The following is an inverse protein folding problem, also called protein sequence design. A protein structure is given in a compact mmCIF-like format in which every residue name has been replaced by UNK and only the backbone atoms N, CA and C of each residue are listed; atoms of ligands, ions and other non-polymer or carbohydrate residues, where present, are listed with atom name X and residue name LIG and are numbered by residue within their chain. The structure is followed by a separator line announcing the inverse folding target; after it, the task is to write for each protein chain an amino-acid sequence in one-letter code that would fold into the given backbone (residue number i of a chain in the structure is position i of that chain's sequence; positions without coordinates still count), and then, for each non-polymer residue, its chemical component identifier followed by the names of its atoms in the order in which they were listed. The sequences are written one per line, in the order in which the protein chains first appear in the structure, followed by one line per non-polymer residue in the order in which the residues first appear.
data_IF_059747642340
#
_entry.id   IF_059747642340
#
_cell.length_a   1.000
_cell.length_b   1.000
_cell.length_c   1.000
_cell.angle_alpha   90.00
_cell.angle_beta   90.00
_cell.angle_gamma   90.00
#
_symmetry.space_group_name_H-M   'P 1'
#
loop_
_entity.id
_entity.type
_entity.pdbx_description
1 polymer ?
#
# COMPACT_ATOMS: atom_id res chain seq x y z
N UNK A 1 64.52 -6.02 -2.10
CA UNK A 1 64.46 -5.76 -0.54
C UNK A 1 63.46 -4.54 -0.99
N UNK A 2 61.95 -4.34 -0.63
CA UNK A 2 61.30 -3.25 -0.81
C UNK A 2 61.12 -2.00 -0.29
N UNK A 3 61.89 -1.22 -1.17
CA UNK A 3 62.00 0.30 -1.01
C UNK A 3 60.34 1.11 -0.68
N UNK A 4 59.19 -0.16 -1.38
CA UNK A 4 58.07 0.23 -1.05
C UNK A 4 57.19 -0.03 0.08
N UNK A 5 58.05 -0.52 1.35
CA UNK A 5 57.91 -0.49 2.66
C UNK A 5 57.85 0.52 3.85
N UNK A 6 58.40 1.77 3.07
CA UNK A 6 59.02 2.26 4.26
C UNK A 6 57.71 3.87 4.06
N UNK A 7 57.15 4.03 3.24
CA UNK A 7 55.56 4.79 3.54
C UNK A 7 54.43 4.38 3.22
N UNK A 8 53.78 3.34 3.53
CA UNK A 8 53.20 2.49 3.51
C UNK A 8 52.59 2.75 5.27
N UNK A 9 51.79 3.79 5.68
CA UNK A 9 51.42 4.03 7.04
C UNK A 9 50.10 2.59 7.22
N UNK A 10 49.48 2.48 8.67
CA UNK A 10 48.10 1.77 8.45
C UNK A 10 47.06 2.89 8.11
N UNK A 11 46.99 4.27 7.94
CA UNK A 11 45.94 5.59 7.50
C UNK A 11 46.42 4.94 5.73
N UNK A 12 46.98 4.74 5.09
CA UNK A 12 47.18 4.50 3.60
C UNK A 12 46.43 3.28 3.44
N UNK A 13 46.96 2.20 4.47
CA UNK A 13 46.40 1.21 4.19
C UNK A 13 44.48 0.63 4.58
N UNK A 14 44.39 2.09 5.29
CA UNK A 14 42.73 1.85 5.91
C UNK A 14 41.75 2.82 4.70
N UNK A 15 42.87 3.54 3.98
CA UNK A 15 42.43 4.58 3.01
C UNK A 15 41.76 3.70 1.42
N UNK A 16 43.37 2.51 1.14
CA UNK A 16 42.86 1.75 -0.07
C UNK A 16 41.90 0.84 0.43
N UNK A 17 41.82 0.12 1.77
CA UNK A 17 40.77 -0.64 1.90
C UNK A 17 39.65 -0.42 1.53
N UNK A 18 38.62 0.93 2.45
CA UNK A 18 38.01 1.62 2.28
C UNK A 18 37.66 1.74 0.90
N UNK A 19 38.37 2.56 -0.03
CA UNK A 19 38.65 2.60 -1.52
C UNK A 19 37.80 1.53 -2.41
N UNK A 20 38.58 0.40 -1.84
CA UNK A 20 38.47 -1.25 -2.56
C UNK A 20 36.67 -1.35 -1.93
N UNK A 21 36.37 -1.18 -0.60
CA UNK A 21 35.19 -1.22 -0.25
C UNK A 21 33.90 -0.73 -0.68
N UNK A 22 34.17 0.30 -0.88
CA UNK A 22 33.24 1.48 -2.03
C UNK A 22 33.01 1.15 -2.76
N UNK A 23 34.22 0.76 -4.04
CA UNK A 23 33.97 0.49 -5.76
C UNK A 23 33.58 -0.91 -5.84
N UNK A 24 33.86 -1.90 -4.72
CA UNK A 24 32.85 -3.17 -4.62
C UNK A 24 31.29 -3.28 -4.64
N UNK A 25 31.44 -2.02 -3.38
CA UNK A 25 30.10 -1.88 -2.95
C UNK A 25 28.74 -1.64 -4.13
N UNK A 26 29.57 -0.49 -4.84
CA UNK A 26 28.78 0.12 -6.52
C UNK A 26 28.66 -0.94 -7.37
N UNK A 27 29.76 -1.34 -7.87
CA UNK A 27 29.35 -2.58 -8.75
C UNK A 27 28.67 -3.58 -8.31
N UNK A 28 28.38 -4.01 -7.09
CA UNK A 28 27.51 -4.98 -6.27
C UNK A 28 26.02 -4.46 -6.89
N UNK A 29 26.02 -3.22 -6.92
CA UNK A 29 24.14 -2.65 -6.78
C UNK A 29 24.10 -2.61 -8.20
N UNK A 30 25.35 -2.06 -9.33
CA UNK A 30 24.84 -1.69 -10.59
C UNK A 30 24.51 -3.68 -10.95
N UNK A 31 25.54 -4.33 -10.84
CA UNK A 31 25.13 -6.05 -11.00
C UNK A 31 23.90 -6.48 -10.71
N UNK A 32 23.50 -6.03 -9.64
CA UNK A 32 21.80 -6.28 -9.01
C UNK A 32 20.70 -5.48 -10.10
N UNK A 33 21.05 -4.39 -10.39
CA UNK A 33 20.09 -3.47 -10.86
C UNK A 33 19.74 -4.31 -12.37
N UNK A 34 21.19 -4.96 -12.95
CA UNK A 34 20.77 -5.11 -14.10
C UNK A 34 20.46 -6.57 -14.10
N UNK A 35 20.51 -7.64 -13.03
CA UNK A 35 19.74 -8.62 -13.10
C UNK A 35 18.65 -8.97 -12.76
N UNK A 36 18.33 -7.81 -12.03
CA UNK A 36 17.02 -7.78 -11.30
C UNK A 36 15.82 -6.86 -13.04
N UNK A 37 16.81 -6.11 -14.04
CA UNK A 37 16.23 -6.12 -15.05
C UNK A 37 16.01 -7.13 -15.88
N UNK A 38 16.93 -8.15 -16.18
CA UNK A 38 16.91 -9.70 -16.95
C UNK A 38 16.00 -10.58 -16.18
N UNK A 39 15.57 -10.18 -15.21
CA UNK A 39 14.40 -11.48 -14.00
C UNK A 39 13.44 -10.67 -14.41
N UNK A 40 13.19 -9.74 -14.35
CA UNK A 40 11.77 -8.62 -15.28
C UNK A 40 11.51 -9.19 -16.79
N UNK A 41 12.57 -8.93 -17.24
CA UNK A 41 12.30 -9.21 -18.43
C UNK A 41 12.11 -11.10 -18.40
N UNK A 42 12.71 -12.16 -18.27
CA UNK A 42 12.04 -13.59 -18.24
C UNK A 42 10.77 -13.65 -17.29
N UNK A 43 10.46 -12.83 -16.75
CA UNK A 43 9.40 -13.08 -15.80
C UNK A 43 8.25 -12.52 -16.66
N UNK A 44 8.20 -11.91 -17.77
CA UNK A 44 7.33 -11.97 -18.58
C UNK A 44 7.20 -12.73 -19.82
N UNK A 45 8.27 -13.67 -19.97
CA UNK A 45 8.07 -14.70 -21.03
C UNK A 45 8.36 -16.03 -20.35
N UNK A 46 8.25 -16.13 -19.21
CA UNK A 46 8.03 -17.36 -18.61
C UNK A 46 6.42 -17.88 -17.84
N UNK A 47 5.81 -18.85 -18.89
CA UNK A 47 4.18 -18.93 -18.11
C UNK A 47 3.80 -19.40 -16.83
N UNK A 48 2.68 -18.81 -16.65
CA UNK A 48 2.24 -18.75 -14.88
C UNK A 48 2.15 -20.20 -14.69
N UNK A 49 2.95 -20.10 -13.56
CA UNK A 49 3.52 -21.20 -12.74
C UNK A 49 4.49 -22.04 -12.29
N UNK A 50 5.48 -21.29 -14.23
CA UNK A 50 6.35 -21.77 -14.00
C UNK A 50 7.46 -21.19 -13.67
N UNK A 51 7.46 -19.81 -13.17
CA UNK A 51 8.65 -19.31 -12.89
C UNK A 51 9.40 -19.76 -11.50
N UNK A 52 8.61 -20.34 -11.07
CA UNK A 52 9.79 -20.96 -9.40
C UNK A 52 11.01 -21.65 -9.74
N UNK A 53 9.97 -22.87 -10.56
CA UNK A 53 11.14 -24.00 -11.28
C UNK A 53 11.74 -23.17 -12.05
N UNK A 54 11.94 -22.70 -12.86
CA UNK A 54 12.69 -21.82 -13.80
C UNK A 54 13.95 -21.17 -13.17
N UNK A 55 13.78 -20.41 -12.32
CA UNK A 55 14.52 -19.36 -11.27
C UNK A 55 15.22 -20.93 -10.12
N UNK A 56 15.32 -21.53 -9.66
CA UNK A 56 15.68 -22.53 -9.43
C UNK A 56 16.58 -23.58 -10.49
N UNK A 57 16.25 -23.63 -11.51
CA UNK A 57 17.13 -24.39 -12.63
C UNK A 57 18.14 -23.58 -13.36
N UNK A 58 17.60 -22.24 -13.87
CA UNK A 58 18.20 -21.60 -14.52
C UNK A 58 19.39 -20.56 -14.21
N UNK A 59 19.21 -20.19 -13.15
CA UNK A 59 19.77 -18.98 -12.17
C UNK A 59 19.91 -19.26 -10.82
N UNK A 60 19.80 -20.18 -10.42
CA UNK A 60 20.46 -20.87 -8.92
C UNK A 60 19.83 -19.70 -7.71
N UNK A 61 18.15 -19.04 -8.01
CA UNK A 61 18.31 -18.25 -7.28
C UNK A 61 16.63 -18.75 -6.42
N UNK A 62 16.54 -18.43 -5.23
CA UNK A 62 15.22 -18.41 -4.53
C UNK A 62 14.04 -17.26 -5.27
N UNK A 63 12.59 -17.94 -4.77
CA UNK A 63 11.49 -16.43 -5.41
C UNK A 63 11.83 -14.84 -4.73
N UNK A 64 12.58 -15.24 -3.30
CA UNK A 64 12.87 -14.20 -2.20
C UNK A 64 13.31 -13.36 -3.03
N UNK A 65 15.28 -13.59 -3.37
CA UNK A 65 15.51 -13.62 -3.77
C UNK A 65 15.68 -12.64 -4.98
N UNK A 66 15.36 -13.30 -5.85
CA UNK A 66 14.36 -12.50 -7.58
C UNK A 66 13.85 -11.68 -6.98
N UNK A 67 12.68 -11.38 -6.26
CA UNK A 67 11.94 -10.10 -6.18
C UNK A 67 12.49 -8.57 -5.55
N UNK A 68 13.55 -9.22 -4.77
CA UNK A 68 14.20 -8.65 -4.45
C UNK A 68 15.36 -7.71 -4.81
N UNK A 69 16.03 -8.18 -6.39
CA UNK A 69 16.81 -7.93 -6.99
C UNK A 69 15.87 -6.83 -8.19
N UNK A 70 14.61 -7.87 -8.52
CA UNK A 70 13.55 -7.15 -9.39
C UNK A 70 12.98 -5.51 -8.57
N UNK A 71 13.11 -5.85 -7.15
CA UNK A 71 12.61 -4.18 -6.44
C UNK A 71 13.67 -3.41 -6.76
N UNK A 72 14.95 -4.10 -6.52
CA UNK A 72 15.95 -2.72 -6.61
C UNK A 72 16.07 -2.34 -8.47
N UNK A 73 15.89 -2.77 -8.81
CA UNK A 73 15.66 -2.85 -10.30
C UNK A 73 14.62 -1.30 -10.61
N UNK A 74 13.67 -1.85 -10.22
CA UNK A 74 12.58 -0.94 -10.29
C UNK A 74 12.24 0.13 -10.03
N UNK A 75 13.11 0.73 -8.59
CA UNK A 75 13.55 1.91 -7.86
C UNK A 75 14.62 2.43 -8.22
N UNK A 76 15.97 1.40 -8.30
CA UNK A 76 16.92 2.11 -9.16
C UNK A 76 17.29 2.58 -10.22
N UNK A 77 16.73 0.96 -10.49
CA UNK A 77 17.08 0.92 -11.93
C UNK A 77 17.62 2.27 -13.12
N UNK A 78 16.47 3.32 -13.25
CA UNK A 78 15.93 4.30 -13.92
C UNK A 78 17.06 5.37 -14.05
N UNK A 79 17.29 5.17 -12.52
CA UNK A 79 18.55 6.44 -11.76
C UNK A 79 19.75 6.01 -12.16
N UNK A 80 20.14 4.95 -11.97
CA UNK A 80 21.56 4.14 -12.33
C UNK A 80 21.96 4.13 -13.55
N UNK A 81 21.12 4.32 -14.59
CA UNK A 81 21.43 3.99 -16.33
C UNK A 81 21.19 5.07 -16.66
N UNK A 82 20.56 6.63 -16.31
CA UNK A 82 20.38 8.00 -16.70
C UNK A 82 21.90 8.45 -16.33
N UNK A 83 23.17 7.68 -16.44
CA UNK A 83 24.17 8.40 -16.57
C UNK A 83 24.65 9.91 -17.32
N UNK A 84 25.19 10.57 -16.66
CA UNK A 84 25.38 12.43 -16.74
C UNK A 84 23.61 13.12 -17.28
N UNK A 85 22.94 12.91 -17.50
CA UNK A 85 21.76 13.91 -18.06
C UNK A 85 20.38 14.29 -16.88
N UNK A 86 20.13 13.40 -15.40
CA UNK A 86 19.93 14.14 -14.63
C UNK A 86 20.79 14.55 -13.83
N UNK A 87 19.94 15.45 -12.99
CA UNK A 87 20.55 16.69 -12.33
C UNK A 87 20.81 16.26 -11.53
N UNK A 88 21.71 16.98 -10.21
CA UNK A 88 22.53 17.19 -8.84
C UNK A 88 22.06 15.95 -8.13
N UNK A 89 20.90 15.51 -7.96
CA UNK A 89 20.28 14.22 -7.62
C UNK A 89 20.73 12.90 -7.58
N UNK A 90 21.27 12.58 -8.94
CA UNK A 90 21.58 11.60 -9.50
C UNK A 90 22.97 10.91 -9.12
N UNK A 91 23.81 12.05 -8.13
CA UNK A 91 25.38 11.64 -7.62
C UNK A 91 24.60 10.93 -6.01
N UNK A 92 24.02 11.07 -5.41
CA UNK A 92 23.86 10.69 -3.73
C UNK A 92 23.27 9.30 -4.08
N UNK A 93 22.65 8.86 -5.18
CA UNK A 93 22.58 7.51 -5.23
C UNK A 93 23.40 6.36 -6.10
N UNK A 94 24.39 7.34 -7.10
CA UNK A 94 25.44 6.63 -7.64
C UNK A 94 26.62 5.81 -6.32
N UNK A 95 26.38 6.81 -5.20
CA UNK A 95 27.35 6.54 -4.03
C UNK A 95 26.87 5.04 -3.12
N UNK A 96 25.69 5.08 -3.46
CA UNK A 96 25.21 4.01 -2.48
C UNK A 96 25.85 2.22 -2.95
N UNK A 97 25.91 1.64 -1.66
CA UNK A 97 26.52 0.38 -1.72
C UNK A 97 24.72 -0.57 -1.92
N UNK A 98 25.22 -1.22 -2.20
CA UNK A 98 23.90 -2.87 -2.57
C UNK A 98 23.14 -2.28 -1.22
N UNK A 99 23.74 -3.34 -0.04
CA UNK A 99 22.94 -3.50 1.29
C UNK A 99 22.03 -1.96 1.77
N UNK A 100 22.97 -0.66 1.49
CA UNK A 100 22.23 0.73 1.65
C UNK A 100 21.02 0.96 0.83
N UNK A 101 21.38 0.27 -0.60
CA UNK A 101 19.81 0.26 -1.16
C UNK A 101 19.04 -0.14 -1.02
N UNK A 102 19.23 -1.53 -0.76
CA UNK A 102 18.15 -2.64 0.06
C UNK A 102 17.63 -2.32 1.17
N UNK A 103 18.62 -1.35 2.38
CA UNK A 103 17.89 -0.94 3.31
C UNK A 103 16.91 0.10 3.09
N UNK A 104 17.11 1.04 2.11
CA UNK A 104 16.22 2.32 1.66
C UNK A 104 14.79 1.93 0.83
N UNK A 105 14.85 0.84 0.73
CA UNK A 105 13.20 0.31 0.44
C UNK A 105 12.84 -0.08 1.17
N UNK A 106 12.86 0.16 2.90
CA UNK A 106 12.02 0.47 3.71
C UNK A 106 11.59 2.11 3.72
N UNK A 107 12.07 3.00 3.09
CA UNK A 107 11.80 3.80 3.32
C UNK A 107 10.97 4.54 1.56
N UNK A 108 9.92 5.36 2.03
CA UNK A 108 9.01 5.95 0.48
C UNK A 108 9.67 5.84 -0.62
N UNK A 109 9.06 5.76 -1.43
CA UNK A 109 10.16 6.09 -3.02
C UNK A 109 10.27 7.75 -2.84
N UNK A 110 9.40 8.66 -2.23
CA UNK A 110 9.12 10.19 -3.00
C UNK A 110 9.94 11.04 -1.44
N UNK A 111 10.41 10.23 -0.53
CA UNK A 111 10.95 10.43 0.89
C UNK A 111 12.63 9.72 0.51
N UNK A 112 12.90 9.32 -0.30
CA UNK A 112 14.18 8.07 -0.41
C UNK A 112 15.37 9.15 -0.93
N UNK A 113 15.20 10.22 -1.69
CA UNK A 113 15.93 11.49 -1.94
C UNK A 113 16.07 12.17 -0.97
N UNK A 114 15.49 12.64 -0.61
CA UNK A 114 15.40 13.90 0.60
C UNK A 114 15.98 13.01 1.83
N UNK A 115 15.44 11.79 2.29
CA UNK A 115 16.26 11.09 3.34
C UNK A 115 18.27 10.75 2.47
N UNK A 116 18.43 10.37 1.90
CA UNK A 116 19.78 10.43 2.06
C UNK A 116 20.26 11.42 1.75
N UNK A 117 19.50 12.69 1.32
CA UNK A 117 20.58 13.76 1.69
C UNK A 117 20.88 14.51 3.12
N UNK A 118 19.16 14.48 3.52
CA UNK A 118 19.20 14.55 5.24
C UNK A 118 20.12 13.87 6.24
N UNK A 119 20.56 12.37 5.91
CA UNK A 119 21.32 11.21 6.57
C UNK A 119 22.60 11.87 6.57
N UNK A 120 22.79 12.16 5.33
CA UNK A 120 24.08 12.03 4.52
C UNK A 120 24.57 10.21 4.66
N UNK A 121 23.62 9.71 3.61
CA UNK A 121 23.51 7.85 3.68
C UNK A 121 25.24 7.12 3.33
N UNK A 122 25.79 8.16 2.74
CA UNK A 122 27.14 7.93 1.75
C UNK A 122 27.92 7.13 3.33
N UNK A 123 27.63 8.39 4.13
CA UNK A 123 28.78 8.49 5.28
C UNK A 123 28.51 7.43 6.54
N UNK A 124 27.36 7.14 6.63
CA UNK A 124 26.52 6.26 7.50
C UNK A 124 26.65 4.08 7.23
N UNK A 125 27.32 3.91 8.14
CA UNK A 125 27.53 2.13 7.95
C UNK A 125 26.40 1.53 7.66
N UNK A 126 26.24 0.49 7.72
CA UNK A 126 24.69 -0.17 7.28
C UNK A 126 24.06 -0.67 8.59
N UNK A 127 24.47 -0.36 9.30
CA UNK A 127 24.34 -0.79 11.00
C UNK A 127 23.33 0.34 11.39
N UNK A 128 24.25 1.49 11.37
CA UNK A 128 23.54 2.99 11.45
C UNK A 128 22.49 3.54 10.73
N UNK A 129 22.75 3.12 9.31
CA UNK A 129 21.27 3.77 8.36
C UNK A 129 20.34 2.60 8.65
N UNK A 130 20.37 1.08 8.97
CA UNK A 130 19.36 0.60 9.39
C UNK A 130 18.45 1.24 10.90
N UNK A 131 19.55 1.25 12.00
CA UNK A 131 18.42 1.99 13.21
C UNK A 131 18.03 3.40 12.65
N UNK A 132 18.43 4.38 11.86
CA UNK A 132 18.01 5.67 11.28
C UNK A 132 16.49 5.25 10.53
N UNK A 133 16.49 4.33 9.87
CA UNK A 133 15.42 3.88 8.93
C UNK A 133 14.51 3.50 10.06
N UNK A 134 14.79 2.07 10.69
CA UNK A 134 14.13 1.76 12.05
C UNK A 134 13.44 3.08 13.01
N UNK A 135 14.14 3.96 13.06
CA UNK A 135 13.56 4.74 14.09
C UNK A 135 12.47 5.63 13.53
N UNK A 136 12.61 5.80 11.95
CA UNK A 136 11.76 6.43 11.26
C UNK A 136 10.24 5.53 10.91
N UNK A 137 10.80 4.61 11.03
CA UNK A 137 9.23 3.29 11.16
C UNK A 137 8.62 3.03 12.22
N UNK A 138 7.33 3.42 12.53
CA UNK A 138 6.65 3.37 13.19
C UNK A 138 6.83 1.75 13.44
N UNK A 139 7.36 1.73 14.47
CA UNK A 139 8.01 -0.33 14.64
C UNK A 139 6.98 -0.92 13.75
N UNK A 140 7.38 -2.14 13.03
CA UNK A 140 6.29 -3.12 11.56
C UNK A 140 5.69 -3.72 12.52
N UNK A 141 5.70 -4.03 14.10
CA UNK A 141 5.07 -4.31 14.98
C UNK A 141 3.89 -3.87 15.46
N UNK A 142 4.25 -2.90 15.54
CA UNK A 142 2.96 -1.77 16.29
C UNK A 142 2.17 -1.39 15.24
N UNK A 143 2.45 -1.71 13.35
CA UNK A 143 1.46 -1.02 12.44
C UNK A 143 0.93 -2.01 12.14
N UNK A 144 1.41 -3.37 12.19
CA UNK A 144 0.88 -4.70 11.54
C UNK A 144 0.03 -5.29 13.04
N UNK A 145 0.15 -5.07 14.23
CA UNK A 145 -0.66 -5.79 15.29
C UNK A 145 -1.64 -3.94 15.24
N UNK A 146 -1.43 -2.60 15.11
CA UNK A 146 -2.72 -2.11 14.77
C UNK A 146 -4.11 -2.19 14.05
N UNK A 147 -2.92 -2.32 12.52
CA UNK A 147 -3.97 -2.88 11.03
C UNK A 147 -4.60 -4.63 11.75
N UNK A 148 -3.76 -5.50 12.13
CA UNK A 148 -4.90 -6.63 12.21
C UNK A 148 -5.55 -6.32 13.71
N UNK A 149 -5.57 -5.52 14.48
CA UNK A 149 -6.56 -5.25 15.56
C UNK A 149 -7.32 -4.94 14.91
N UNK A 150 -7.05 -3.54 14.38
CA UNK A 150 -8.19 -3.09 13.17
C UNK A 150 -8.89 -3.75 12.45
N UNK A 151 -8.50 -4.49 11.80
CA UNK A 151 -8.79 -5.81 10.89
C UNK A 151 -9.69 -6.55 11.52
N UNK A 152 -9.73 -7.30 12.69
CA UNK A 152 -10.27 -8.06 13.54
C UNK A 152 -11.54 -7.02 14.06
N UNK A 153 -11.34 -5.82 14.82
CA UNK A 153 -12.32 -5.50 15.03
C UNK A 153 -13.71 -5.15 14.20
N UNK A 154 -13.33 -4.66 12.70
CA UNK A 154 -14.06 -4.15 11.95
C UNK A 154 -14.41 -5.09 11.28
N UNK A 155 -13.73 -6.99 11.24
CA UNK A 155 -14.85 -8.07 11.04
C UNK A 155 -15.23 -8.36 11.86
N UNK A 156 -15.33 -8.08 13.75
CA UNK A 156 -16.40 -8.12 14.60
C UNK A 156 -17.38 -7.55 14.28
N UNK A 157 -17.35 -6.26 13.87
CA UNK A 157 -18.54 -4.91 13.83
C UNK A 157 -18.96 -5.62 12.17
N UNK A 158 -18.49 -6.10 11.46
CA UNK A 158 -19.01 -6.62 10.09
C UNK A 158 -19.75 -8.04 10.33
N UNK A 159 -19.82 -8.71 11.35
CA UNK A 159 -20.27 -9.94 12.19
C UNK A 159 -21.42 -9.37 12.34
N UNK A 160 -21.19 -8.73 13.67
CA UNK A 160 -22.23 -8.22 14.83
C UNK A 160 -23.33 -7.51 13.69
N UNK A 161 -23.01 -6.54 12.80
CA UNK A 161 -23.74 -5.72 11.90
C UNK A 161 -24.49 -6.86 10.91
N UNK A 162 -24.17 -7.92 10.19
CA UNK A 162 -24.71 -8.78 9.87
C UNK A 162 -25.50 -9.87 10.71
N UNK A 163 -25.24 -9.94 11.50
CA UNK A 163 -25.72 -11.03 12.52
C UNK A 163 -27.75 -10.03 13.34
N UNK A 164 -27.18 -8.76 13.22
CA UNK A 164 -28.52 -7.68 13.53
C UNK A 164 -29.84 -7.41 12.68
N UNK A 165 -28.59 -7.13 11.36
CA UNK A 165 -29.61 -7.58 10.43
C UNK A 165 -30.29 -8.86 10.06
N UNK A 166 -29.77 -10.19 10.21
CA UNK A 166 -30.41 -11.50 9.87
C UNK A 166 -31.70 -11.22 11.43
N UNK A 167 -31.23 -10.81 12.57
CA UNK A 167 -32.15 -10.37 13.26
C UNK A 167 -33.66 -10.04 13.40
N UNK A 168 -33.35 -8.67 12.67
CA UNK A 168 -34.42 -8.01 11.88
C UNK A 168 -34.63 -8.45 10.86
N UNK A 169 -34.69 -8.77 9.90
CA UNK A 169 -35.21 -9.96 9.13
C UNK A 169 -35.95 -10.96 9.25
N UNK A 170 -35.89 -11.65 10.15
CA UNK A 170 -36.25 -12.71 10.81
C UNK A 170 -37.73 -12.01 11.93
N UNK A 171 -37.45 -11.39 12.33
CA UNK A 171 -38.28 -10.03 13.60
C UNK A 171 -39.60 -9.85 12.32
N UNK A 172 -39.37 -9.13 11.21
CA UNK A 172 -40.20 -8.80 9.99
C UNK A 172 -41.00 -10.40 9.57
N UNK A 173 -40.05 -11.20 9.54
CA UNK A 173 -41.26 -12.05 8.86
C UNK A 173 -42.10 -12.69 9.99
N UNK A 174 -41.60 -13.10 11.14
CA UNK A 174 -42.54 -13.66 11.93
C UNK A 174 -43.51 -12.50 12.64
N UNK A 175 -43.33 -10.90 12.35
CA UNK A 175 -44.55 -10.08 12.34
C UNK A 175 -45.32 -10.12 11.25
N UNK A 176 -45.01 -10.73 9.78
CA UNK A 176 -45.52 -11.04 8.91
C UNK A 176 -46.36 -12.49 9.07
N UNK A 177 -46.13 -13.05 9.15
CA UNK A 177 -46.12 -14.66 9.67
C UNK A 177 -47.80 -14.88 10.70
N UNK A 178 -47.45 -13.85 11.86
CA UNK A 178 -48.53 -13.75 12.92
C UNK A 178 -49.05 -12.71 12.31
N UNK A 179 -49.38 -11.58 11.60
CA UNK A 179 -49.99 -10.52 11.07
C UNK A 179 -51.35 -11.78 10.10
N UNK A 180 -51.01 -11.98 8.83
CA UNK A 180 -51.45 -12.84 8.35
C UNK A 180 -52.20 -14.74 8.98
N UNK A 181 -51.57 -15.03 10.15
CA UNK A 181 -52.34 -16.01 10.72
C UNK A 181 -53.68 -15.06 11.59
N UNK A 182 -53.23 -13.85 11.96
CA UNK A 182 -54.11 -13.17 12.72
C UNK A 182 -55.69 -12.54 12.18
N UNK A 183 -55.11 -12.10 10.11
CA UNK A 183 -56.14 -12.12 9.56
C UNK A 183 -57.16 -13.70 8.83
N UNK A 184 -56.61 -14.32 8.97
CA UNK A 184 -57.19 -15.85 9.12
C UNK A 184 -58.26 -16.45 9.59
N UNK A 185 -58.13 -16.18 10.93
CA UNK A 185 -58.77 -16.04 12.11
C UNK A 185 -59.77 -15.24 12.68
N UNK A 186 -60.13 -15.61 13.88
CA UNK A 186 -61.18 -14.75 14.28
C UNK A 186 -60.63 -14.03 15.49
N UNK A 187 -59.19 -13.06 15.29
CA UNK A 187 -58.35 -12.47 15.76
C UNK A 187 -59.28 -10.54 16.16
N UNK A 188 -59.33 -10.40 16.84
CA UNK A 188 -60.08 -9.03 17.41
C UNK A 188 -59.22 -7.77 16.24
N UNK A 189 -60.03 -6.95 16.22
CA UNK A 189 -59.69 -6.09 15.04
C UNK A 189 -58.65 -4.83 15.97
N UNK A 190 -58.37 -5.36 17.09
CA UNK A 190 -57.31 -4.39 17.90
C UNK A 190 -56.22 -5.28 18.21
N UNK A 191 -56.28 -6.42 17.83
CA UNK A 191 -55.33 -7.42 17.56
C UNK A 191 -54.11 -7.44 16.17
N UNK A 192 -55.10 -7.17 15.19
CA UNK A 192 -55.02 -7.18 14.17
C UNK A 192 -53.83 -5.68 13.54
N UNK A 193 -54.47 -4.36 14.42
CA UNK A 193 -53.80 -3.12 14.55
C UNK A 193 -52.49 -2.79 15.34
N UNK A 194 -52.64 -3.38 16.34
CA UNK A 194 -51.52 -3.42 16.80
C UNK A 194 -50.21 -4.38 15.91
N UNK A 195 -50.51 -5.51 15.61
CA UNK A 195 -49.33 -6.16 14.89
C UNK A 195 -48.85 -5.24 13.61
N UNK A 196 -50.00 -4.96 12.87
CA UNK A 196 -49.50 -3.95 11.34
C UNK A 196 -48.80 -2.83 12.04
N UNK A 197 -48.95 -1.88 12.99
CA UNK A 197 -48.05 -1.42 14.03
C UNK A 197 -46.69 -1.51 13.92
N UNK A 198 -46.73 -2.71 14.73
CA UNK A 198 -45.74 -3.33 15.12
C UNK A 198 -44.75 -3.46 14.21
N UNK A 199 -45.16 -4.05 12.96
CA UNK A 199 -44.29 -4.36 11.62
C UNK A 199 -43.90 -3.54 10.84
N UNK A 200 -44.95 -2.15 11.08
CA UNK A 200 -44.25 -0.65 10.21
C UNK A 200 -43.44 0.04 11.14
N UNK A 201 -43.45 0.11 12.56
CA UNK A 201 -42.10 0.43 12.95
C UNK A 201 -40.92 -0.48 12.90
N UNK A 202 -41.15 -1.87 12.69
CA UNK A 202 -40.19 -2.73 12.34
C UNK A 202 -39.10 -2.40 11.06
N UNK A 203 -40.18 -2.28 10.01
CA UNK A 203 -39.73 -2.25 8.61
C UNK A 203 -38.73 -0.76 8.76
N UNK A 204 -39.75 0.65 9.37
CA UNK A 204 -39.06 1.88 9.12
C UNK A 204 -37.96 1.62 9.86
N UNK A 205 -37.61 1.04 11.18
CA UNK A 205 -36.22 0.97 11.73
C UNK A 205 -35.10 0.29 10.73
N UNK A 206 -35.40 -1.00 9.73
CA UNK A 206 -34.67 -1.58 8.76
C UNK A 206 -34.59 -0.43 7.75
N UNK A 207 -35.36 0.51 7.29
CA UNK A 207 -34.81 0.85 6.18
C UNK A 207 -34.21 2.30 6.64
N UNK A 208 -34.50 2.78 8.01
CA UNK A 208 -33.45 3.79 8.17
C UNK A 208 -32.05 3.85 8.65
N UNK A 209 -31.45 2.36 8.74
CA UNK A 209 -30.62 1.74 9.01
C UNK A 209 -29.92 1.38 7.17
N UNK A 210 -30.78 0.76 6.74
CA UNK A 210 -30.04 1.28 5.19
C UNK A 210 -29.62 2.11 5.00
N UNK A 211 -30.34 3.45 4.81
CA UNK A 211 -30.52 4.91 4.60
C UNK A 211 -29.03 5.48 4.78
N UNK A 212 -28.35 5.24 6.36
CA UNK A 212 -27.52 4.81 7.27
C UNK A 212 -26.00 4.57 6.60
N UNK A 213 -26.46 2.98 5.64
CA UNK A 213 -25.59 2.60 5.17
C UNK A 213 -25.35 2.97 4.19
N UNK A 214 -25.93 3.23 3.35
CA UNK A 214 -26.16 4.03 2.13
C UNK A 214 -24.89 5.29 2.11
N UNK A 215 -25.52 5.80 2.83
CA UNK A 215 -25.02 7.29 3.20
C UNK A 215 -23.36 7.54 3.39
N UNK A 216 -23.12 6.36 4.33
CA UNK A 216 -21.69 6.00 4.35
C UNK A 216 -21.19 5.53 3.72
N UNK A 217 -21.24 4.66 3.11
CA UNK A 217 -20.67 3.61 1.82
C UNK A 217 -20.43 5.22 0.60
N UNK A 218 -21.59 5.99 0.66
CA UNK A 218 -21.42 7.10 -0.49
C UNK A 218 -20.39 8.38 0.10
N UNK A 219 -20.44 8.56 1.38
CA UNK A 219 -19.50 9.56 1.84
C UNK A 219 -18.35 8.83 1.41
N UNK A 220 -17.86 7.35 2.06
CA UNK A 220 -16.45 7.09 1.58
C UNK A 220 -16.39 6.79 0.10
N UNK A 221 -16.84 6.72 -0.70
CA UNK A 221 -16.88 6.78 -2.68
C UNK A 221 -16.53 7.96 -2.51
N UNK A 222 -17.27 9.20 -2.17
CA UNK A 222 -16.87 10.20 -2.59
C UNK A 222 -15.59 10.84 -2.29
N UNK A 223 -14.92 10.37 -1.09
CA UNK A 223 -13.97 11.15 -0.78
C UNK A 223 -12.68 10.68 -1.16
N UNK A 224 -12.63 9.21 -1.91
CA UNK A 224 -11.79 8.68 -2.66
C UNK A 224 -11.64 9.47 -3.70
N UNK A 225 -12.92 9.31 -4.06
CA UNK A 225 -12.85 9.93 -5.48
C UNK A 225 -12.07 11.44 -4.87
N UNK A 226 -12.70 12.15 -4.38
CA UNK A 226 -11.64 13.70 -4.25
C UNK A 226 -10.36 13.53 -4.36
N UNK A 227 -9.61 12.17 -4.02
CA UNK A 227 -8.56 11.91 -3.13
C UNK A 227 -7.20 12.11 -4.87
N UNK A 228 -8.11 10.78 -5.81
CA UNK A 228 -7.55 10.70 -6.67
C UNK A 228 -7.83 12.01 -7.53
N UNK A 229 -9.08 13.04 -7.60
CA UNK A 229 -9.21 14.40 -8.17
C UNK A 229 -7.94 14.98 -8.13
N UNK A 230 -7.52 14.73 -6.28
CA UNK A 230 -6.43 16.02 -6.30
C UNK A 230 -5.04 15.69 -6.85
N UNK A 231 -4.64 14.23 -6.92
CA UNK A 231 -3.79 13.58 -7.50
C UNK A 231 -2.91 14.34 -8.75
N UNK A 232 -4.61 14.51 -9.23
CA UNK A 232 -4.47 14.52 -11.13
C UNK A 232 -4.08 16.29 -10.93
N UNK A 233 -4.37 16.58 -10.19
CA UNK A 233 -4.22 18.07 -10.37
C UNK A 233 -2.19 18.81 -10.70
N UNK A 234 -1.32 18.12 -10.08
CA UNK A 234 -0.11 19.07 -10.69
C UNK A 234 0.69 17.25 -11.84
N UNK A 235 -0.76 16.98 -12.02
CA UNK A 235 0.13 15.73 -13.04
C UNK A 235 -0.83 15.85 -14.99
N UNK A 236 -1.58 16.16 -14.15
CA UNK A 236 -2.79 16.96 -15.85
C UNK A 236 -3.71 17.97 -15.43
N UNK A 237 -3.50 19.21 -15.38
CA UNK A 237 -4.51 20.42 -14.85
C UNK A 237 -5.75 20.57 -15.84
N UNK A 238 -5.80 19.81 -17.10
CA UNK A 238 -6.76 20.20 -17.87
C UNK A 238 -7.78 18.96 -17.69
N UNK A 239 -7.29 17.50 -17.67
CA UNK A 239 -7.99 16.83 -17.36
C UNK A 239 -8.86 16.82 -15.49
N UNK A 240 -7.81 17.52 -14.51
CA UNK A 240 -8.12 17.64 -13.63
C UNK A 240 -9.39 18.50 -13.32
N UNK A 241 -9.43 19.67 -14.05
CA UNK A 241 -10.79 20.55 -14.26
C UNK A 241 -11.73 19.97 -15.05
N UNK A 242 -12.00 19.22 -15.96
CA UNK A 242 -12.44 18.33 -16.42
C UNK A 242 -13.92 17.31 -16.09
N UNK A 243 -12.51 16.76 -15.10
CA UNK A 243 -13.33 16.04 -14.08
C UNK A 243 -14.43 16.89 -13.00
N UNK A 244 -13.07 18.05 -12.36
CA UNK A 244 -13.74 18.75 -11.39
C UNK A 244 -15.04 19.23 -11.85
N UNK A 245 -15.48 19.56 -13.23
CA UNK A 245 -16.22 19.61 -13.79
C UNK A 245 -17.75 19.08 -13.56
N UNK A 246 -17.42 17.61 -14.05
CA UNK A 246 -17.90 16.38 -14.31
C UNK A 246 -18.50 16.27 -13.09
N UNK A 247 -18.15 16.09 -12.45
CA UNK A 247 -18.05 15.79 -10.68
C UNK A 247 -19.52 16.98 -9.83
N UNK A 248 -19.03 18.17 -10.24
CA UNK A 248 -19.96 19.31 -9.87
C UNK A 248 -21.37 19.42 -10.79
N UNK A 249 -21.69 18.92 -12.25
CA UNK A 249 -22.81 18.50 -12.80
C UNK A 249 -23.33 17.72 -12.00
N UNK A 250 -22.69 15.97 -11.66
CA UNK A 250 -23.34 15.19 -11.15
C UNK A 250 -23.67 15.31 -9.77
N UNK A 251 -23.08 16.65 -8.63
CA UNK A 251 -23.77 16.80 -7.67
C UNK A 251 -25.01 17.98 -7.48
N UNK A 252 -24.84 18.62 -8.78
CA UNK A 252 -26.15 19.19 -9.25
C UNK A 252 -27.46 18.54 -9.75
N UNK A 253 -27.23 17.20 -10.20
CA UNK A 253 -27.94 16.79 -10.35
C UNK A 253 -29.14 15.21 -9.42
N UNK A 254 -27.86 15.42 -8.47
CA UNK A 254 -28.17 14.64 -7.35
C UNK A 254 -28.74 15.57 -6.10
N UNK A 255 -28.72 16.86 -6.11
CA UNK A 255 -29.46 17.49 -5.60
C UNK A 255 -30.57 18.04 -5.92
N UNK A 256 -31.19 17.92 -7.00
CA UNK A 256 -32.47 18.15 -7.81
C UNK A 256 -33.39 16.97 -7.59
N UNK A 257 -32.79 15.33 -7.44
CA UNK A 257 -33.34 14.38 -6.74
C UNK A 257 -33.76 14.44 -5.20
N UNK A 258 -33.58 15.03 -4.09
CA UNK A 258 -34.02 15.30 -2.95
C UNK A 258 -34.82 16.28 -2.64
#
# INVERSE_FOLDING_TARGET
MDLELSSRTPQIIAAEINSIKEQTGKILLQSAVEIGRRLTEAKAMVDHGEWQKWLESSVSYSQSTANKLMRVFAEYGSKLTAGHQGGANSESITSLSYTQAVILLGVPEEERESFIVENDVASLSTRELQQVVQEREPAPNDTITQLTAERDDLRKQASSLKAAGRTNEATIKTLQEQLEAAKKGDASAGKIAALEKELKTARAKVSANKIIFHFDSLAKSFNELLKELAKLAPADPETHQKYKGEINEFIGKMREML
#
